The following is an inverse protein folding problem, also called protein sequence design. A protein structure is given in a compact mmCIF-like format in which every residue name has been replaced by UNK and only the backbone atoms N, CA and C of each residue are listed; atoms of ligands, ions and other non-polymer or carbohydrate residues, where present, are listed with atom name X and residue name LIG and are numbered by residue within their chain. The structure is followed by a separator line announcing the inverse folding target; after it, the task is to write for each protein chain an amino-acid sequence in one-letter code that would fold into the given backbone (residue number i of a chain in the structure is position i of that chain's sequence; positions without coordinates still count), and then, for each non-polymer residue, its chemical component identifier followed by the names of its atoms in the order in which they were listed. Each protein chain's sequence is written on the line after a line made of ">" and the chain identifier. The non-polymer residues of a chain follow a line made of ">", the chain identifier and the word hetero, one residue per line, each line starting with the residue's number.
data_IF_915938753298
#
_entry.id   IF_915938753298
#
_cell.length_a   1.000
_cell.length_b   1.000
_cell.length_c   1.000
_cell.angle_alpha   90.00
_cell.angle_beta   90.00
_cell.angle_gamma   90.00
#
_symmetry.space_group_name_H-M   'P 1'
#
loop_
_entity.id
_entity.type
_entity.pdbx_description
1 polymer ?
#
# COMPACT_ATOMS: atom_id res chain seq x y z
N UNK A 1 22.29 19.95 8.04
CA UNK A 1 24.06 19.69 8.66
C UNK A 1 24.41 20.78 7.27
N UNK A 2 25.48 21.82 7.16
CA UNK A 2 25.90 22.33 6.36
C UNK A 2 27.62 21.31 6.35
N UNK A 3 27.81 20.96 5.64
CA UNK A 3 28.92 20.07 5.62
C UNK A 3 29.85 20.88 5.02
N UNK A 4 31.09 21.44 5.73
CA UNK A 4 32.04 22.37 5.67
C UNK A 4 33.13 21.84 5.27
N UNK A 5 32.93 21.81 3.95
CA UNK A 5 34.88 20.92 3.31
C UNK A 5 35.56 22.35 3.46
N UNK A 6 36.56 22.24 3.77
CA UNK A 6 37.47 23.28 4.00
C UNK A 6 38.83 22.52 3.15
N UNK A 7 39.08 23.00 1.83
CA UNK A 7 39.73 22.99 1.23
C UNK A 7 40.74 24.20 1.41
N UNK A 8 42.04 23.73 2.08
CA UNK A 8 43.20 24.81 2.35
C UNK A 8 44.33 24.52 0.70
N UNK A 9 44.17 25.51 0.11
CA UNK A 9 44.84 25.35 -1.00
C UNK A 9 46.16 26.20 -0.26
N UNK A 10 47.13 25.36 -0.86
CA UNK A 10 48.58 25.19 -0.50
C UNK A 10 49.47 26.00 -0.62
N UNK A 11 48.97 27.23 -1.42
CA UNK A 11 49.32 28.75 -1.63
C UNK A 11 48.24 29.74 -1.53
N UNK A 12 48.32 30.37 0.06
CA UNK A 12 47.89 31.51 0.25
C UNK A 12 46.08 32.05 -0.26
N UNK A 13 45.72 31.38 -0.89
CA UNK A 13 44.12 31.63 -1.26
C UNK A 13 43.22 31.72 -0.25
N UNK A 14 42.20 32.40 -0.40
CA UNK A 14 41.07 32.88 1.00
C UNK A 14 40.35 31.71 0.69
N UNK A 15 39.60 30.98 1.84
CA UNK A 15 38.93 30.01 2.20
C UNK A 15 37.75 30.25 1.02
N UNK A 16 37.43 29.09 0.20
CA UNK A 16 35.91 29.35 -0.43
C UNK A 16 34.74 28.57 -0.29
N UNK A 17 34.03 29.35 0.78
CA UNK A 17 32.79 28.94 1.44
C UNK A 17 31.54 28.65 -0.02
N UNK A 18 31.61 27.29 -0.01
CA UNK A 18 30.64 26.61 -1.50
C UNK A 18 29.26 27.09 -0.55
N UNK A 19 28.62 27.05 -1.18
CA UNK A 19 27.16 27.49 -0.65
C UNK A 19 26.78 26.31 -0.89
N UNK A 20 26.47 25.39 0.04
CA UNK A 20 26.10 23.87 0.01
C UNK A 20 24.95 23.99 0.09
N UNK A 21 23.83 24.56 0.54
CA UNK A 21 22.59 25.06 0.56
C UNK A 21 21.61 24.88 -0.50
N UNK A 22 22.24 25.51 -1.62
CA UNK A 22 21.91 25.52 -2.72
C UNK A 22 21.84 24.15 -3.86
N UNK A 23 23.29 23.48 -3.69
CA UNK A 23 23.49 22.26 -4.39
C UNK A 23 22.35 21.07 -3.37
N UNK A 24 22.26 21.66 -2.23
CA UNK A 24 21.35 20.36 -1.46
C UNK A 24 20.07 20.72 -1.33
N UNK A 25 19.29 22.05 -1.71
CA UNK A 25 18.19 21.77 -2.32
C UNK A 25 17.67 21.62 -3.62
N UNK A 26 18.79 21.58 -4.64
CA UNK A 26 18.98 21.10 -6.19
C UNK A 26 18.95 19.57 -6.21
N UNK A 27 20.15 18.82 -5.62
CA UNK A 27 20.02 17.65 -5.22
C UNK A 27 18.31 16.72 -4.57
N UNK A 28 17.68 17.87 -3.61
CA UNK A 28 16.61 17.45 -3.28
C UNK A 28 15.52 17.19 -4.49
N UNK A 29 15.46 18.26 -5.16
CA UNK A 29 14.98 18.20 -6.34
C UNK A 29 14.89 17.21 -7.30
N UNK A 30 16.12 16.64 -7.85
CA UNK A 30 16.36 15.74 -8.87
C UNK A 30 15.73 14.65 -8.04
N UNK A 31 15.91 14.18 -6.58
CA UNK A 31 15.83 13.09 -5.81
C UNK A 31 14.41 12.68 -5.87
N UNK A 32 13.51 13.85 -5.84
CA UNK A 32 12.10 13.91 -5.85
C UNK A 32 11.25 13.81 -7.72
N UNK A 33 12.32 14.16 -8.20
CA UNK A 33 11.75 14.10 -9.75
C UNK A 33 11.77 12.64 -10.04
N UNK A 34 13.14 11.96 -10.09
CA UNK A 34 13.36 10.99 -9.85
C UNK A 34 12.44 9.53 -9.13
N UNK A 35 12.20 10.34 -7.69
CA UNK A 35 11.26 9.37 -6.99
C UNK A 35 9.86 9.18 -7.65
N UNK A 36 9.42 10.54 -8.33
CA UNK A 36 7.87 10.30 -9.11
C UNK A 36 8.31 10.16 -10.29
N UNK A 37 9.13 9.99 -10.93
CA UNK A 37 9.35 8.56 -12.27
C UNK A 37 9.27 7.62 -11.97
N UNK A 38 9.84 6.84 -11.14
CA UNK A 38 9.87 5.54 -10.73
C UNK A 38 8.46 5.20 -10.40
N UNK A 39 7.74 6.04 -9.40
CA UNK A 39 6.39 6.26 -9.08
C UNK A 39 5.21 6.04 -10.22
N UNK A 40 5.42 6.75 -10.96
CA UNK A 40 4.81 6.91 -12.66
C UNK A 40 5.11 5.49 -13.51
N UNK A 41 6.01 5.30 -13.60
CA UNK A 41 6.72 3.95 -14.61
C UNK A 41 6.00 2.83 -13.68
N UNK A 42 6.41 2.56 -12.71
CA UNK A 42 5.68 1.42 -11.41
C UNK A 42 4.03 1.46 -12.13
N UNK A 43 3.48 2.60 -11.94
CA UNK A 43 1.72 3.03 -12.32
C UNK A 43 1.85 2.16 -13.90
N UNK A 44 2.60 2.77 -14.98
CA UNK A 44 2.20 1.95 -16.43
C UNK A 44 2.19 0.52 -16.54
N UNK A 45 3.57 0.03 -15.76
CA UNK A 45 3.55 -1.15 -15.67
C UNK A 45 2.52 -1.95 -15.23
N UNK A 46 1.76 -1.76 -13.94
CA UNK A 46 0.48 -2.36 -13.77
C UNK A 46 -0.41 -1.91 -14.25
N UNK A 47 -0.69 -0.71 -15.36
CA UNK A 47 -1.93 -0.40 -15.82
C UNK A 47 -1.64 -1.03 -16.85
N UNK A 48 -0.35 -1.76 -17.78
CA UNK A 48 -0.10 -2.34 -18.70
C UNK A 48 -0.40 -3.92 -18.38
N UNK A 49 -0.42 -4.99 -16.97
CA UNK A 49 -0.82 -5.31 -16.89
C UNK A 49 -2.18 -5.86 -16.18
N UNK A 50 -3.57 -4.58 -16.50
CA UNK A 50 -4.51 -4.79 -15.83
C UNK A 50 -4.34 -4.99 -14.57
N UNK A 51 -3.56 -4.35 -13.58
CA UNK A 51 -3.83 -4.25 -12.59
C UNK A 51 -3.24 -3.32 -11.87
N UNK A 52 -3.77 -2.53 -10.23
CA UNK A 52 -3.77 -1.79 -9.52
C UNK A 52 -1.98 -2.34 -8.23
N UNK A 53 -1.49 -1.70 -7.27
CA UNK A 53 -1.27 -1.55 -6.32
C UNK A 53 -2.47 -1.97 -5.28
N UNK A 54 -1.88 -3.16 -4.70
CA UNK A 54 -2.73 -3.07 -2.78
C UNK A 54 -1.73 -3.14 -1.80
N UNK A 55 -1.91 -2.28 -1.08
CA UNK A 55 -0.99 -2.25 0.07
C UNK A 55 -1.74 -2.68 1.37
N UNK A 56 -1.17 -4.00 2.05
CA UNK A 56 -2.04 -4.85 3.10
C UNK A 56 -1.10 -4.76 3.99
N UNK A 57 -2.07 -3.78 5.22
CA UNK A 57 -1.52 -4.38 6.65
C UNK A 57 -1.77 -6.19 7.17
N UNK A 58 -1.15 -5.91 8.07
CA UNK A 58 -1.02 -7.66 9.07
C UNK A 58 -1.85 -7.87 10.16
N UNK A 59 -1.32 -6.98 11.03
CA UNK A 59 -2.20 -7.35 12.44
C UNK A 59 -3.88 -6.76 12.52
N UNK A 60 -4.24 -7.60 13.25
CA UNK A 60 -6.17 -7.30 12.69
C UNK A 60 -6.49 -6.82 11.79
N UNK A 61 -5.72 -7.05 10.91
CA UNK A 61 -6.14 -6.58 9.40
C UNK A 61 -6.29 -8.37 8.38
N UNK A 62 -5.27 -9.01 8.44
CA UNK A 62 -4.96 -10.49 7.65
C UNK A 62 -5.15 -11.47 8.73
N UNK A 63 -4.82 -10.88 10.39
CA UNK A 63 -4.24 -12.03 11.32
C UNK A 63 -4.47 -11.30 12.48
N UNK A 64 -4.61 -11.90 13.68
CA UNK A 64 -3.93 -11.82 14.66
C UNK A 64 -3.32 -12.68 15.74
N UNK A 65 -2.36 -11.78 15.85
CA UNK A 65 -1.12 -12.47 16.73
C UNK A 65 -1.36 -11.86 18.50
N UNK A 66 -0.49 -13.28 18.98
CA UNK A 66 -0.79 -13.36 21.01
C UNK A 66 0.54 -13.34 21.37
N UNK A 67 1.45 -13.33 21.99
CA UNK A 67 2.72 -13.69 22.33
C UNK A 67 1.92 -15.01 23.75
N UNK A 68 2.68 -16.20 23.52
CA UNK A 68 2.55 -17.18 24.16
C UNK A 68 2.31 -17.23 25.85
N UNK A 69 3.17 -16.13 25.77
CA UNK A 69 3.58 -15.70 27.61
C UNK A 69 2.21 -15.07 28.11
N UNK A 70 1.25 -14.61 26.92
CA UNK A 70 -0.02 -13.78 27.20
C UNK A 70 -1.17 -14.27 27.51
N UNK A 71 -0.88 -15.53 26.98
CA UNK A 71 -2.30 -16.27 26.33
C UNK A 71 -3.16 -16.89 27.84
N UNK A 72 -4.42 -16.97 27.83
CA UNK A 72 -4.85 -17.59 28.73
C UNK A 72 -5.20 -19.21 28.97
N UNK A 73 -5.24 -19.91 29.87
CA UNK A 73 -5.16 -21.32 29.73
C UNK A 73 -6.03 -21.71 29.19
N UNK A 74 -7.21 -21.26 28.72
CA UNK A 74 -8.20 -21.69 27.37
C UNK A 74 -7.58 -21.19 26.22
N UNK A 75 -6.92 -20.34 26.20
CA UNK A 75 -6.07 -20.57 24.32
C UNK A 75 -5.05 -21.44 24.43
N UNK A 76 -4.24 -21.77 25.68
CA UNK A 76 -3.32 -22.45 25.51
C UNK A 76 -3.87 -23.86 25.74
N UNK A 77 -4.74 -24.70 25.74
CA UNK A 77 -5.56 -25.61 25.58
C UNK A 77 -5.74 -25.47 24.25
N UNK A 78 -6.28 -24.43 23.74
CA UNK A 78 -6.63 -24.76 22.41
C UNK A 78 -5.26 -24.80 21.40
N UNK A 79 -4.53 -24.01 21.10
CA UNK A 79 -3.43 -24.39 20.74
C UNK A 79 -2.56 -25.51 20.58
N UNK A 80 -2.89 -26.63 22.00
CA UNK A 80 -2.65 -27.94 21.68
C UNK A 80 -3.60 -28.69 21.03
N UNK A 81 -4.59 -28.45 20.71
CA UNK A 81 -5.77 -28.81 19.74
C UNK A 81 -5.44 -28.68 18.44
N UNK A 82 -4.66 -26.90 18.10
CA UNK A 82 -5.13 -26.84 16.63
C UNK A 82 -3.93 -27.25 15.52
N UNK A 83 -3.10 -28.03 16.18
CA UNK A 83 -2.27 -29.14 15.68
C UNK A 83 -2.89 -29.55 14.35
N UNK A 84 -4.24 -29.76 13.88
CA UNK A 84 -5.30 -29.89 12.76
C UNK A 84 -6.12 -29.25 12.04
N UNK A 85 -5.73 -27.97 12.36
CA UNK A 85 -6.69 -26.39 11.55
C UNK A 85 -5.18 -25.64 11.10
N UNK A 86 -5.57 -25.62 9.57
CA UNK A 86 -4.44 -24.58 8.95
C UNK A 86 -4.66 -23.04 9.42
N UNK A 87 -5.39 -23.09 10.12
CA UNK A 87 -5.56 -21.35 10.66
C UNK A 87 -4.64 -20.53 11.23
N UNK A 88 -4.09 -21.87 12.80
CA UNK A 88 -3.34 -21.39 13.96
C UNK A 88 -1.80 -22.12 12.93
N UNK A 89 -1.15 -20.81 13.86
CA UNK A 89 0.32 -21.25 14.05
C UNK A 89 1.10 -20.73 14.72
N UNK A 90 2.29 -21.48 15.36
CA UNK A 90 3.13 -21.16 16.17
C UNK A 90 4.41 -20.89 15.88
N UNK A 91 5.09 -20.02 16.34
CA UNK A 91 6.35 -19.34 15.72
C UNK A 91 7.23 -18.42 16.86
N UNK A 92 8.35 -18.43 16.63
CA UNK A 92 9.47 -18.00 17.74
C UNK A 92 10.14 -17.03 16.70
N UNK A 93 10.10 -15.55 17.02
CA UNK A 93 11.12 -15.08 16.76
C UNK A 93 12.41 -15.11 17.37
N UNK A 94 13.16 -15.18 16.18
CA UNK A 94 15.25 -16.15 16.53
C UNK A 94 15.96 -14.97 17.13
N UNK A 95 15.35 -13.51 17.10
CA UNK A 95 15.73 -12.59 17.77
C UNK A 95 16.05 -12.36 19.00
N UNK A 96 14.77 -12.64 19.58
CA UNK A 96 14.37 -12.65 21.15
C UNK A 96 13.83 -13.91 21.49
N UNK A 97 13.79 -14.86 20.90
CA UNK A 97 13.37 -16.28 21.41
C UNK A 97 12.15 -16.21 22.16
N UNK A 98 11.11 -14.98 21.74
CA UNK A 98 9.80 -14.97 22.02
C UNK A 98 8.58 -15.68 20.97
N UNK A 99 8.40 -16.48 21.97
CA UNK A 99 7.25 -17.36 21.19
C UNK A 99 6.28 -16.86 20.86
N UNK A 100 5.20 -17.00 19.76
CA UNK A 100 3.80 -16.35 19.61
C UNK A 100 2.89 -17.26 18.80
N UNK A 101 1.40 -17.24 19.15
CA UNK A 101 0.32 -18.07 18.50
C UNK A 101 -0.26 -17.10 17.46
N UNK A 102 -0.23 -17.21 16.43
CA UNK A 102 -1.16 -16.72 15.31
C UNK A 102 -2.33 -17.02 14.71
N UNK A 103 -3.18 -16.58 14.90
CA UNK A 103 -4.89 -16.98 14.04
C UNK A 103 -4.74 -16.40 12.65
N UNK A 104 -5.01 -17.06 11.91
CA UNK A 104 -5.30 -16.50 10.08
C UNK A 104 -6.85 -16.03 10.69
N UNK A 105 -7.12 -15.15 9.83
CA UNK A 105 -8.30 -14.47 9.45
C UNK A 105 -8.94 -15.40 8.53
N UNK A 106 -10.47 -15.38 9.16
CA UNK A 106 -11.25 -16.18 7.58
C UNK A 106 -11.09 -15.97 6.50
N UNK A 107 -10.99 -16.49 5.51
CA UNK A 107 -11.00 -16.17 3.94
C UNK A 107 -9.41 -15.45 3.56
N UNK A 108 -8.75 -15.45 4.40
CA UNK A 108 -7.07 -14.85 3.74
C UNK A 108 -6.63 -15.66 2.36
N UNK A 109 -6.63 -17.04 2.87
CA UNK A 109 -5.78 -17.67 1.62
C UNK A 109 -6.48 -17.27 0.03
N UNK A 110 -7.62 -17.55 0.31
CA UNK A 110 -8.93 -17.10 -0.78
C UNK A 110 -8.71 -15.33 -0.92
N UNK A 111 -8.96 -14.45 -0.57
CA UNK A 111 -8.70 -13.17 -0.60
C UNK A 111 -7.40 -12.90 -1.12
N UNK A 112 -5.76 -13.48 -0.80
CA UNK A 112 -4.73 -13.32 -1.14
C UNK A 112 -4.42 -13.69 -2.90
N UNK A 113 -5.01 -15.16 -3.55
CA UNK A 113 -5.89 -15.87 -4.61
C UNK A 113 -5.93 -15.01 -5.41
N UNK A 114 -7.22 -14.28 -5.14
CA UNK A 114 -7.95 -13.48 -5.61
C UNK A 114 -7.74 -12.35 -6.24
N UNK A 115 -7.38 -11.74 -5.16
CA UNK A 115 -6.56 -10.16 -4.97
C UNK A 115 -5.34 -10.29 -5.62
N UNK A 116 -4.67 -11.36 -5.68
CA UNK A 116 -3.28 -11.18 -7.24
C UNK A 116 -3.55 -11.54 -8.30
N UNK A 117 -4.66 -11.42 -8.37
CA UNK A 117 -5.58 -11.47 -10.03
C UNK A 117 -5.49 -10.16 -10.33
N UNK A 118 -5.93 -9.31 -9.76
CA UNK A 118 -6.18 -8.07 -9.86
C UNK A 118 -5.10 -7.06 -9.42
N UNK A 119 -4.59 -7.35 -8.07
CA UNK A 119 -3.44 -6.34 -7.67
C UNK A 119 -2.33 -6.81 -7.67
N UNK A 120 -0.69 -6.07 -7.42
CA UNK A 120 0.36 -6.35 -7.06
C UNK A 120 0.56 -6.07 -6.02
N UNK A 121 0.34 -7.48 -4.98
CA UNK A 121 0.59 -6.91 -3.30
C UNK A 121 1.40 -6.39 -2.91
N UNK A 122 1.83 -5.84 -1.89
CA UNK A 122 2.44 -5.34 -0.72
C UNK A 122 2.01 -5.52 0.52
N UNK A 123 3.07 -6.08 1.39
CA UNK A 123 2.98 -5.75 2.46
C UNK A 123 3.30 -4.52 3.50
N UNK A 124 2.48 -4.07 4.16
CA UNK A 124 3.44 -3.20 5.29
C UNK A 124 2.70 -3.22 6.90
N UNK A 125 3.14 -3.35 7.96
CA UNK A 125 3.13 -3.48 8.93
C UNK A 125 4.48 -2.36 9.97
N UNK A 126 3.72 -2.43 10.98
CA UNK A 126 4.45 -2.04 11.99
C UNK A 126 5.13 -3.06 12.87
N UNK A 127 4.84 -3.96 12.55
CA UNK A 127 5.98 -5.30 12.62
C UNK A 127 7.28 -4.69 12.75
N UNK A 128 8.26 -5.88 13.19
CA UNK A 128 9.37 -5.50 12.97
C UNK A 128 10.21 -6.25 11.59
N UNK A 129 10.94 -5.75 10.71
CA UNK A 129 11.18 -6.92 9.77
C UNK A 129 11.64 -8.59 10.05
N UNK A 130 11.90 -9.10 10.97
CA UNK A 130 12.17 -10.36 11.65
C UNK A 130 10.23 -10.73 11.59
N UNK A 131 9.79 -9.85 12.38
CA UNK A 131 8.41 -10.61 12.53
C UNK A 131 7.12 -10.25 11.25
N UNK A 132 7.88 -9.62 10.27
CA UNK A 132 7.07 -9.55 8.71
C UNK A 132 7.52 -10.93 8.32
N UNK A 133 8.77 -10.92 8.02
CA UNK A 133 9.39 -12.23 7.49
C UNK A 133 8.56 -13.65 7.67
N UNK A 134 8.69 -13.70 9.17
CA UNK A 134 8.04 -15.15 10.22
C UNK A 134 6.93 -15.09 9.19
N UNK A 135 6.22 -14.25 9.62
CA UNK A 135 4.25 -14.23 9.28
C UNK A 135 4.14 -14.19 7.84
N UNK A 136 4.72 -13.81 6.68
CA UNK A 136 4.85 -13.87 5.19
C UNK A 136 4.79 -15.03 4.78
N UNK A 137 6.34 -15.27 5.51
CA UNK A 137 6.48 -17.01 5.19
C UNK A 137 5.51 -17.75 5.64
N UNK A 138 4.25 -18.01 6.31
CA UNK A 138 3.28 -18.80 6.76
C UNK A 138 1.95 -18.20 6.11
N UNK A 139 2.08 -17.26 5.35
CA UNK A 139 0.69 -16.66 4.19
C UNK A 139 0.97 -16.93 3.01
N UNK A 140 2.70 -16.64 2.51
CA UNK A 140 2.90 -16.90 1.00
C UNK A 140 4.37 -17.65 1.04
N UNK A 141 4.33 -19.07 1.95
CA UNK A 141 5.07 -20.05 1.55
C UNK A 141 6.21 -20.40 0.21
N UNK A 142 5.36 -19.93 -0.71
CA UNK A 142 5.70 -20.17 -2.21
C UNK A 142 6.64 -18.49 -2.66
N UNK A 143 6.38 -17.81 -2.36
CA UNK A 143 5.92 -16.20 -2.31
C UNK A 143 5.64 -16.15 -3.92
N UNK A 144 4.76 -16.53 -3.94
CA UNK A 144 4.04 -15.93 -5.07
C UNK A 144 3.02 -14.80 -5.22
N UNK A 145 2.86 -14.29 -3.99
CA UNK A 145 2.13 -12.83 -3.27
C UNK A 145 2.98 -11.59 -3.41
N UNK A 146 3.60 -12.38 -2.44
CA UNK A 146 4.44 -10.76 -2.39
C UNK A 146 5.80 -10.60 -2.62
N UNK A 147 6.83 -11.84 -2.92
CA UNK A 147 7.93 -11.67 -3.38
C UNK A 147 9.21 -10.52 -2.01
N UNK A 148 9.94 -10.15 -2.46
CA UNK A 148 10.55 -8.85 -1.61
C UNK A 148 9.60 -7.48 -1.17
N UNK A 149 8.43 -7.61 -1.84
CA UNK A 149 7.33 -6.41 -1.56
C UNK A 149 7.04 -6.32 0.00
N UNK A 150 7.90 -6.18 1.15
CA UNK A 150 7.21 -6.48 2.69
C UNK A 150 7.56 -5.08 3.09
N UNK A 151 7.24 -3.93 3.65
CA UNK A 151 7.74 -3.11 4.23
C UNK A 151 7.77 -3.18 5.57
N UNK A 152 8.40 -3.02 6.44
CA UNK A 152 8.44 -3.57 7.96
C UNK A 152 8.56 -2.24 8.82
N UNK A 153 8.29 -2.07 10.09
CA UNK A 153 8.70 -0.73 10.92
C UNK A 153 10.01 -0.13 10.57
N UNK A 154 10.89 -0.94 10.16
CA UNK A 154 12.35 -0.38 9.81
C UNK A 154 12.38 0.43 8.61
N UNK A 155 11.34 0.40 7.65
CA UNK A 155 11.17 0.79 6.45
C UNK A 155 10.31 2.06 6.61
N UNK A 156 9.72 2.24 7.60
CA UNK A 156 8.84 3.32 7.87
C UNK A 156 9.07 4.65 7.40
N UNK A 157 9.63 5.34 7.35
CA UNK A 157 10.30 7.23 7.27
C UNK A 157 9.86 7.80 8.28
N UNK A 158 9.02 7.69 9.02
CA UNK A 158 8.01 8.43 10.38
C UNK A 158 7.84 7.03 11.17
N UNK A 159 8.02 7.20 12.62
CA UNK A 159 7.73 6.44 13.63
C UNK A 159 6.40 6.26 14.04
N UNK A 160 5.99 5.32 13.94
CA UNK A 160 4.20 5.13 14.60
C UNK A 160 3.14 5.82 12.95
N UNK A 161 3.52 6.01 11.82
CA UNK A 161 2.78 6.43 10.89
C UNK A 161 3.49 5.64 9.25
N UNK A 162 2.44 5.41 8.47
CA UNK A 162 2.64 4.42 7.46
C UNK A 162 2.55 5.88 6.31
N UNK A 163 3.24 5.80 4.99
CA UNK A 163 2.98 6.69 4.00
C UNK A 163 3.51 6.03 2.69
N UNK A 164 2.76 6.50 1.90
CA UNK A 164 3.36 5.44 0.45
C UNK A 164 4.45 6.09 -0.49
N UNK A 165 5.41 7.24 0.59
CA UNK A 165 6.57 7.46 -0.35
C UNK A 165 7.27 6.03 -0.23
N UNK A 166 7.24 4.60 0.55
CA UNK A 166 8.05 3.89 0.43
C UNK A 166 7.15 2.93 -0.62
N UNK A 167 6.84 3.15 -1.13
CA UNK A 167 5.83 2.17 -2.28
C UNK A 167 6.41 2.72 -3.73
N UNK A 168 7.20 1.71 -4.62
CA UNK A 168 7.36 2.70 -5.84
C UNK A 168 6.32 2.26 -6.99
N UNK A 169 5.32 2.79 -6.67
CA UNK A 169 4.07 3.36 -7.56
C UNK A 169 3.13 4.23 -7.24
N UNK A 170 2.79 5.12 -8.10
CA UNK A 170 2.12 6.40 -8.20
C UNK A 170 1.31 6.30 -7.06
N UNK A 171 0.68 7.23 -6.35
CA UNK A 171 -0.77 7.16 -5.37
C UNK A 171 -1.94 6.89 -6.23
N UNK A 172 -1.74 7.13 -7.61
CA UNK A 172 -3.08 7.00 -8.07
C UNK A 172 -3.67 5.69 -8.68
N UNK A 173 -2.70 4.57 -8.41
CA UNK A 173 -2.74 3.53 -8.63
C UNK A 173 -2.87 2.11 -7.57
N UNK A 174 -2.58 2.73 -6.12
CA UNK A 174 -2.77 2.94 -4.98
C UNK A 174 -3.54 2.26 -4.04
N UNK A 175 -4.49 1.26 -3.41
CA UNK A 175 -5.50 0.84 -2.36
C UNK A 175 -4.50 0.31 -1.25
N UNK A 176 -4.91 0.64 -0.17
CA UNK A 176 -4.24 0.75 1.04
C UNK A 176 -5.88 0.04 1.80
N UNK A 177 -5.65 -1.19 2.35
CA UNK A 177 -6.34 -2.35 3.34
C UNK A 177 -5.74 -2.53 4.74
N UNK A 178 -5.96 -1.49 5.83
CA UNK A 178 -5.84 -1.47 6.76
C UNK A 178 -6.72 -1.31 7.92
N UNK A 179 -6.76 -1.88 9.16
CA UNK A 179 -7.62 -1.15 10.31
C UNK A 179 -7.57 -0.47 10.94
N UNK A 180 -6.67 0.49 11.03
CA UNK A 180 -6.08 1.64 11.44
C UNK A 180 -5.99 2.82 10.81
N UNK A 181 -6.78 3.97 10.39
CA UNK A 181 -6.92 4.96 9.82
C UNK A 181 -5.91 5.71 10.17
N UNK A 182 -5.67 6.10 11.37
CA UNK A 182 -5.19 7.53 12.20
C UNK A 182 -3.47 7.01 11.68
N UNK A 183 -2.96 5.66 11.45
CA UNK A 183 -1.59 5.39 11.22
C UNK A 183 -1.06 6.33 9.44
N UNK A 184 -2.30 6.18 8.36
CA UNK A 184 -2.68 6.74 7.25
C UNK A 184 -2.78 7.86 7.13
N UNK A 185 -2.46 9.15 7.55
CA UNK A 185 -3.25 10.58 8.31
C UNK A 185 -2.54 11.03 6.94
N UNK A 186 -1.53 10.77 6.17
CA UNK A 186 -1.10 11.56 4.71
C UNK A 186 -2.03 10.76 3.62
N UNK A 187 -2.27 9.62 3.61
CA UNK A 187 -2.50 8.66 2.56
C UNK A 187 -3.93 8.39 2.82
N UNK A 188 -5.32 8.76 3.27
CA UNK A 188 -6.26 8.69 3.95
C UNK A 188 -6.75 8.30 3.05
N UNK A 189 -6.69 9.02 1.83
CA UNK A 189 -7.50 9.19 0.28
C UNK A 189 -7.84 7.62 -0.52
N UNK A 190 -6.40 7.29 -0.05
CA UNK A 190 -6.12 5.37 -0.93
C UNK A 190 -6.46 4.70 0.23
N UNK A 191 -6.64 4.93 1.54
CA UNK A 191 -7.46 3.76 2.33
C UNK A 191 -8.68 3.05 2.40
N UNK A 192 -8.66 1.84 2.60
CA UNK A 192 -10.19 0.94 2.95
C UNK A 192 -9.76 0.78 4.18
N UNK A 193 -11.12 1.77 5.15
CA UNK A 193 -10.85 0.93 6.72
C UNK A 193 -11.41 -0.37 7.05
N UNK A 194 -10.70 -1.64 7.48
CA UNK A 194 -11.55 -3.03 7.61
C UNK A 194 -11.80 -2.55 9.02
N UNK A 195 -12.63 -3.76 9.60
CA UNK A 195 -12.97 -3.68 11.01
C UNK A 195 -12.20 -4.67 11.19
N UNK A 196 -11.36 -4.69 12.86
CA UNK A 196 -10.29 -4.75 13.05
C UNK A 196 -10.62 -6.63 13.47
N UNK A 197 -9.63 -8.09 13.68
CA UNK A 197 -9.47 -9.05 13.41
C UNK A 197 -9.30 -9.28 15.33
N UNK A 198 -10.21 -8.95 15.60
CA UNK A 198 -10.32 -9.44 17.54
C UNK A 198 -10.31 -10.81 18.11
N UNK A 199 -9.36 -11.77 17.27
CA UNK A 199 -9.99 -12.68 17.32
C UNK A 199 -9.15 -13.68 19.60
N UNK A 200 -8.40 -13.42 19.41
CA UNK A 200 -7.88 -13.58 21.01
C UNK A 200 -8.33 -12.38 21.81
N UNK A 201 -8.63 -13.01 23.56
CA UNK A 201 -9.02 -12.07 24.29
C UNK A 201 -7.45 -10.90 24.70
N UNK A 202 -8.06 -9.91 24.70
CA UNK A 202 -6.84 -8.83 25.03
C UNK A 202 -6.27 -8.73 26.41
N UNK A 203 -5.22 -8.00 26.60
CA UNK A 203 -4.29 -8.57 27.44
C UNK A 203 -4.90 -7.47 28.68
N UNK A 204 -5.62 -6.54 28.70
CA UNK A 204 -6.49 -5.62 29.54
C UNK A 204 -7.39 -5.86 29.36
N UNK A 205 -8.36 -6.36 29.94
CA UNK A 205 -10.50 -6.60 30.08
C UNK A 205 -10.81 -5.34 30.85
N UNK A 206 -10.54 -3.99 29.82
CA UNK A 206 -11.65 -2.79 30.47
C UNK A 206 -12.82 -3.04 30.29
N UNK A 207 -13.61 -4.58 30.35
CA UNK A 207 -14.82 -4.63 30.17
C UNK A 207 -15.74 -4.42 28.78
N UNK A 208 -15.26 -3.64 27.85
CA UNK A 208 -16.22 -2.99 26.90
C UNK A 208 -16.67 -4.06 25.47
N UNK A 209 -15.65 -4.65 25.30
CA UNK A 209 -15.89 -5.87 24.15
C UNK A 209 -15.43 -7.24 24.36
N UNK A 210 -15.75 -8.26 24.04
CA UNK A 210 -15.29 -9.59 24.26
C UNK A 210 -14.83 -10.11 22.49
N UNK A 211 -13.81 -10.54 23.06
CA UNK A 211 -12.98 -11.28 21.80
C UNK A 211 -13.55 -12.52 20.80
N UNK A 212 -13.59 -12.73 19.82
CA UNK A 212 -14.12 -13.60 19.06
C UNK A 212 -13.58 -15.06 19.83
N UNK A 213 -12.80 -15.27 20.24
CA UNK A 213 -12.26 -16.61 21.07
C UNK A 213 -13.29 -16.70 22.46
N UNK A 214 -13.62 -15.41 23.11
CA UNK A 214 -14.17 -15.65 24.32
C UNK A 214 -15.86 -15.94 24.21
N UNK A 215 -16.16 -15.51 22.78
CA UNK A 215 -17.69 -16.11 22.23
C UNK A 215 -17.50 -17.57 21.55
N UNK A 216 -16.62 -17.96 21.59
CA UNK A 216 -16.37 -19.61 21.06
C UNK A 216 -17.13 -19.06 19.55
N UNK A 217 -16.40 -18.28 18.64
CA UNK A 217 -17.18 -18.21 17.23
C UNK A 217 -15.79 -17.35 16.26
N UNK A 218 -16.23 -17.15 14.88
CA UNK A 218 -14.88 -16.78 14.56
C UNK A 218 -15.43 -15.80 12.97
N UNK A 219 -15.26 -14.92 12.39
CA UNK A 219 -15.53 -14.56 11.33
C UNK A 219 -16.15 -15.40 10.27
N UNK A 220 -17.06 -15.30 9.50
CA UNK A 220 -17.70 -15.99 8.44
C UNK A 220 -16.84 -15.79 7.01
N UNK A 221 -16.31 -17.15 6.66
CA UNK A 221 -16.01 -17.10 5.26
C UNK A 221 -16.24 -16.13 4.28
N UNK A 222 -17.45 -16.38 3.63
CA UNK A 222 -18.35 -16.06 2.78
C UNK A 222 -19.06 -14.34 2.84
N UNK A 223 -19.07 -14.12 4.13
CA UNK A 223 -19.62 -12.95 4.34
C UNK A 223 -18.94 -11.90 5.86
N UNK A 224 -17.89 -12.31 5.92
CA UNK A 224 -16.99 -11.35 6.24
C UNK A 224 -16.21 -10.48 6.35
N UNK A 225 -15.76 -9.76 7.02
CA UNK A 225 -15.64 -8.54 6.57
C UNK A 225 -13.90 -8.46 5.71
N UNK A 226 -12.98 -9.43 5.38
CA UNK A 226 -12.37 -9.44 4.03
C UNK A 226 -12.66 -9.91 3.21
N UNK A 227 -14.27 -10.81 3.04
CA UNK A 227 -14.68 -11.30 1.39
C UNK A 227 -15.78 -10.01 1.23
N UNK A 228 -16.24 -9.46 2.25
CA UNK A 228 -16.65 -7.82 1.82
C UNK A 228 -15.63 -6.77 0.97
N UNK A 229 -14.17 -6.76 1.73
CA UNK A 229 -13.16 -6.14 1.43
C UNK A 229 -12.88 -6.53 -0.15
N UNK A 230 -12.84 -7.43 -0.24
CA UNK A 230 -12.59 -8.08 -1.84
C UNK A 230 -13.53 -7.75 -2.72
N UNK A 231 -14.80 -8.16 -2.38
CA UNK A 231 -15.76 -7.92 -3.12
C UNK A 231 -16.03 -6.02 -3.65
N UNK A 232 -15.66 -5.35 -2.83
CA UNK A 232 -15.37 -3.83 -2.79
C UNK A 232 -13.97 -3.89 -4.15
N UNK A 233 -13.06 -4.13 -3.48
CA UNK A 233 -11.77 -4.15 -4.34
C UNK A 233 -12.04 -4.40 -5.79
N UNK A 234 -12.50 -5.29 -5.90
CA UNK A 234 -13.16 -5.82 -7.37
C UNK A 234 -13.56 -5.01 -8.21
N UNK A 235 -14.95 -4.09 -7.26
CA UNK A 235 -15.89 -3.03 -8.13
C UNK A 235 -14.93 -2.05 -8.15
N UNK A 236 -13.78 -1.79 -7.98
CA UNK A 236 -13.11 -0.02 -7.50
C UNK A 236 -12.06 -0.99 -8.65
N UNK A 237 -11.74 -2.24 -9.12
CA UNK A 237 -10.98 -2.42 -10.39
C UNK A 237 -11.26 -2.47 -11.40
N UNK A 238 -12.51 -2.80 -11.50
CA UNK A 238 -13.46 -3.38 -12.46
C UNK A 238 -14.06 -1.53 -12.67
N UNK A 239 -14.13 -0.79 -12.12
CA UNK A 239 -14.62 0.64 -12.68
C UNK A 239 -13.40 1.19 -13.11
N UNK A 240 -12.41 1.14 -12.44
CA UNK A 240 -11.15 1.97 -13.01
C UNK A 240 -10.75 1.52 -14.43
N UNK A 241 -10.58 0.49 -14.73
CA UNK A 241 -10.47 -0.21 -16.32
C UNK A 241 -10.99 -0.47 -17.36
N UNK A 242 -12.65 0.06 -17.24
CA UNK A 242 -13.81 -0.58 -17.68
C UNK A 242 -14.60 1.34 -17.87
N UNK A 243 -14.55 1.99 -16.98
CA UNK A 243 -14.88 3.59 -17.09
C UNK A 243 -13.50 4.55 -17.55
N UNK A 244 -12.65 3.86 -17.79
CA UNK A 244 -11.17 4.52 -18.56
C UNK A 244 -11.50 5.21 -20.26
N UNK A 245 -12.74 5.17 -20.53
CA UNK A 245 -13.13 5.33 -21.63
C UNK A 245 -13.67 6.86 -21.52
N UNK A 246 -13.70 7.16 -20.46
CA UNK A 246 -14.69 8.74 -20.17
C UNK A 246 -13.63 9.51 -19.94
N UNK A 247 -13.50 9.54 -19.11
CA UNK A 247 -11.71 10.55 -18.36
C UNK A 247 -10.54 9.75 -17.48
N UNK A 248 -9.66 10.57 -17.72
CA UNK A 248 -8.94 9.69 -16.99
C UNK A 248 -9.23 10.10 -15.25
N UNK A 249 -10.33 9.17 -14.74
CA UNK A 249 -10.57 9.69 -12.95
C UNK A 249 -9.76 9.39 -12.55
N UNK A 250 -8.76 10.35 -11.05
CA UNK A 250 -8.44 9.58 -10.06
C UNK A 250 -8.93 8.80 -9.30
N UNK A 251 -7.66 7.22 -8.84
CA UNK A 251 -8.47 6.58 -8.05
C UNK A 251 -9.18 6.43 -6.80
N UNK A 252 -8.93 7.87 -6.14
CA UNK A 252 -9.78 8.53 -4.94
C UNK A 252 -11.22 8.73 -5.63
N UNK A 253 -11.21 9.11 -6.63
CA UNK A 253 -12.50 9.92 -7.07
C UNK A 253 -13.63 8.20 -7.33
N UNK A 254 -12.66 7.05 -7.63
CA UNK A 254 -13.20 5.65 -7.86
C UNK A 254 -13.82 5.33 -6.53
N UNK A 255 -12.27 5.26 -5.43
CA UNK A 255 -13.46 5.35 -3.63
C UNK A 255 -14.32 6.24 -3.57
N UNK A 256 -13.98 6.94 -3.57
CA UNK A 256 -15.42 8.16 -2.69
C UNK A 256 -16.72 7.62 -3.70
N UNK A 257 -17.12 7.27 -5.04
CA UNK A 257 -17.75 6.87 -5.66
C UNK A 257 -18.34 5.67 -4.81
N UNK A 258 -17.10 4.64 -4.48
CA UNK A 258 -17.73 3.11 -4.23
C UNK A 258 -17.99 3.41 -2.61
N UNK A 259 -18.31 4.34 -2.07
CA UNK A 259 -18.61 4.99 -0.70
C UNK A 259 -17.91 4.63 0.32
N UNK A 260 -16.04 4.32 0.19
CA UNK A 260 -15.24 3.94 0.82
C UNK A 260 -14.94 5.15 1.94
N UNK A 261 -15.16 6.31 1.63
CA UNK A 261 -14.81 7.85 2.61
C UNK A 261 -15.71 7.26 4.21
N UNK A 262 -17.28 7.07 4.03
CA UNK A 262 -18.00 7.67 5.02
C UNK A 262 -18.76 6.42 5.84
N UNK A 263 -19.21 5.46 5.46
CA UNK A 263 -20.25 4.30 5.88
C UNK A 263 -19.73 2.91 5.46
N UNK A 264 -20.00 1.80 5.78
CA UNK A 264 -20.10 0.69 5.61
C UNK A 264 -19.30 -0.90 6.19
N UNK A 265 -17.88 -0.61 6.53
CA UNK A 265 -17.97 -1.62 6.97
C UNK A 265 -18.10 -2.10 8.59
N UNK A 266 -18.53 -1.27 9.28
CA UNK A 266 -19.15 -1.69 10.58
C UNK A 266 -20.85 -1.98 11.07
N UNK A 267 -21.26 -1.30 10.10
CA UNK A 267 -22.62 -1.50 9.64
C UNK A 267 -23.04 -2.01 8.75
N UNK A 268 -23.33 -3.53 8.25
CA UNK A 268 -24.35 -3.88 7.91
C UNK A 268 -25.17 -5.33 9.00
N UNK A 269 -25.87 -4.70 10.00
CA UNK A 269 -26.76 -5.50 10.31
C UNK A 269 -28.07 -5.11 9.56
N UNK A 270 -28.72 -6.57 9.17
CA UNK A 270 -30.08 -6.65 8.93
C UNK A 270 -30.51 -6.43 7.66
N UNK A 271 -31.11 -7.20 6.71
CA UNK A 271 -31.09 -6.65 5.39
C UNK A 271 -31.72 -5.33 4.46
N UNK A 272 -31.41 -5.19 3.50
CA UNK A 272 -31.63 -4.39 2.54
C UNK A 272 -31.56 -5.43 0.94
N UNK A 273 -32.93 -5.08 0.33
CA UNK A 273 -32.89 -6.35 -0.64
C UNK A 273 -32.02 -5.12 -2.16
N UNK A 274 -31.35 -5.88 -2.76
CA UNK A 274 -30.57 -5.40 -3.78
C UNK A 274 -31.22 -4.52 -5.45
N UNK A 275 -31.97 -3.60 -4.51
CA UNK A 275 -33.65 -3.36 -5.73
C UNK A 275 -32.95 -1.70 -5.84
N UNK A 276 -32.32 -0.88 -4.61
CA UNK A 276 -32.81 1.09 -4.97
C UNK A 276 -31.84 1.60 -5.20
N UNK A 277 -30.78 1.35 -5.77
CA UNK A 277 -29.72 1.91 -6.61
C UNK A 277 -30.10 2.74 -8.39
N UNK A 278 -31.28 2.35 -8.67
CA UNK A 278 -31.70 3.20 -10.04
C UNK A 278 -32.48 4.18 -10.07
N UNK A 279 -32.35 5.03 -9.12
CA UNK A 279 -33.27 6.59 -9.36
C UNK A 279 -32.79 7.32 -8.29
N UNK A 280 -31.67 7.63 -8.58
CA UNK A 280 -31.19 9.70 -8.18
C UNK A 280 -30.78 10.14 -9.88
N UNK A 281 -32.15 10.59 -10.47
CA UNK A 281 -32.29 11.42 -11.51
C UNK A 281 -30.94 12.44 -12.02
N UNK A 282 -30.20 12.66 -13.13
CA UNK A 282 -29.86 14.30 -13.62
C UNK A 282 -30.77 14.88 -12.75
N UNK A 283 -29.56 16.17 -12.79
CA UNK A 283 -29.84 17.53 -12.72
C UNK A 283 -28.84 18.37 -13.82
N UNK A 284 -29.57 18.98 -14.78
CA UNK A 284 -28.52 19.61 -15.42
C UNK A 284 -27.76 20.72 -14.83
N UNK A 285 -26.96 21.28 -14.94
CA UNK A 285 -26.20 22.67 -14.89
C UNK A 285 -25.70 23.10 -16.28
N UNK A 286 -26.38 24.19 -16.52
CA UNK A 286 -25.95 24.54 -18.17
C UNK A 286 -25.06 25.56 -17.57
N UNK A 287 -24.38 25.77 -18.97
CA UNK A 287 -22.47 26.58 -19.29
C UNK A 287 -22.77 28.20 -18.58
N UNK A 288 -21.47 27.89 -18.08
CA UNK A 288 -20.70 29.11 -18.93
C UNK A 288 -19.55 29.70 -18.08
N UNK A 289 -18.69 29.04 -19.31
CA UNK A 289 -17.05 30.03 -19.25
C UNK A 289 -16.18 30.10 -20.17
N UNK A 290 -15.71 30.95 -20.72
CA UNK A 290 -14.65 31.16 -21.71
C UNK A 290 -13.86 30.58 -22.47
N UNK A 291 -13.77 30.12 -23.67
CA UNK A 291 -12.75 29.31 -24.65
C UNK A 291 -11.49 29.44 -24.28
N UNK A 292 -10.90 30.84 -24.30
CA UNK A 292 -9.89 31.20 -24.52
C UNK A 292 -8.91 31.08 -23.29
N UNK A 293 -8.92 30.69 -21.94
CA UNK A 293 -8.41 30.19 -21.41
C UNK A 293 -7.76 28.16 -21.14
N UNK A 294 -8.45 27.46 -22.01
CA UNK A 294 -8.68 26.14 -22.30
C UNK A 294 -7.70 25.64 -23.72
N UNK A 295 -7.43 26.92 -24.79
CA UNK A 295 -6.04 26.62 -25.68
C UNK A 295 -4.44 26.43 -24.85
N UNK A 296 -4.36 27.85 -23.55
CA UNK A 296 -2.98 27.75 -23.26
C UNK A 296 -2.43 26.57 -22.63
N UNK A 297 -3.23 25.88 -21.80
CA UNK A 297 -3.42 24.68 -21.45
C UNK A 297 -2.99 23.33 -21.99
N UNK A 298 -4.11 23.61 -23.65
CA UNK A 298 -3.53 22.16 -23.90
C UNK A 298 -2.28 22.00 -24.63
N UNK A 299 -1.61 23.52 -25.13
CA UNK A 299 -0.70 24.08 -25.83
C UNK A 299 0.76 23.37 -25.09
N UNK A 300 0.65 23.83 -23.65
CA UNK A 300 1.85 23.54 -22.36
C UNK A 300 2.08 22.29 -22.30
N UNK A 301 1.07 21.56 -22.40
CA UNK A 301 0.96 20.05 -22.24
C UNK A 301 1.38 19.12 -23.82
N UNK A 302 0.83 19.79 -24.55
CA UNK A 302 1.55 19.25 -25.89
C UNK A 302 3.02 19.01 -25.94
N UNK A 303 3.24 20.22 -25.73
CA UNK A 303 4.64 20.63 -25.72
C UNK A 303 5.67 19.52 -24.76
N UNK A 304 5.32 19.24 -23.83
CA UNK A 304 5.82 18.23 -22.46
C UNK A 304 6.01 16.92 -23.43
N UNK A 305 4.45 16.68 -23.82
CA UNK A 305 4.17 15.11 -24.20
C UNK A 305 5.56 15.06 -25.50
N UNK A 306 5.26 15.87 -26.54
CA UNK A 306 6.00 16.14 -27.97
C UNK A 306 7.90 15.80 -27.27
N UNK A 307 8.30 16.48 -26.29
CA UNK A 307 9.66 16.67 -25.81
C UNK A 307 9.78 15.27 -24.87
N UNK A 308 8.76 14.35 -24.33
CA UNK A 308 9.39 13.19 -24.20
C UNK A 308 9.31 11.67 -25.26
N UNK A 309 8.39 12.22 -26.00
CA UNK A 309 9.01 11.08 -27.50
C UNK A 309 10.13 11.38 -28.45
N UNK A 310 10.82 12.46 -28.13
CA UNK A 310 12.15 12.82 -29.06
C UNK A 310 13.45 12.25 -28.07
N UNK A 311 13.09 11.92 -26.63
CA UNK A 311 14.09 11.21 -25.55
C UNK A 311 13.65 9.92 -25.88
N UNK A 312 12.86 9.52 -26.52
CA UNK A 312 13.13 7.83 -26.60
C UNK A 312 13.61 7.19 -27.71
N UNK A 313 14.38 7.95 -28.88
CA UNK A 313 14.58 7.37 -29.94
C UNK A 313 16.22 7.94 -30.65
N UNK A 314 17.31 7.02 -30.41
CA UNK A 314 18.60 7.02 -30.13
C UNK A 314 18.71 7.14 -32.12
N UNK A 315 19.35 8.02 -32.66
CA UNK A 315 19.51 8.22 -34.08
C UNK A 315 20.54 6.88 -34.55
N UNK A 316 20.02 6.07 -35.31
CA UNK A 316 20.87 5.17 -36.18
C UNK A 316 21.30 5.60 -36.31
N UNK A 317 23.02 5.76 -35.76
CA UNK A 317 24.46 6.03 -36.38
C UNK A 317 25.25 5.46 -35.34
N UNK A 318 25.74 4.51 -36.79
CA UNK A 318 27.02 4.13 -36.11
C UNK A 318 28.10 5.20 -36.18
N UNK A 319 28.99 4.89 -35.50
CA UNK A 319 30.61 5.24 -35.41
C UNK A 319 31.22 4.47 -34.28
N UNK A 320 31.85 3.44 -35.38
CA UNK A 320 33.00 2.40 -34.32
C UNK A 320 34.23 3.67 -33.94
N UNK A 321 34.76 3.38 -32.86
CA UNK A 321 35.77 4.20 -32.35
C UNK A 321 36.43 2.81 -31.11
N UNK A 322 37.27 2.22 -31.46
CA UNK A 322 37.98 1.24 -30.70
C UNK A 322 39.27 2.06 -29.93
N UNK A 323 39.01 1.58 -28.43
CA UNK A 323 40.29 2.27 -27.57
C UNK A 323 40.31 0.71 -26.56
N UNK A 324 41.61 0.14 -27.07
CA UNK A 324 42.15 -0.74 -25.88
C UNK A 324 42.10 -0.10 -24.22
N UNK A 325 42.10 -0.99 -23.88
CA UNK A 325 42.34 -0.76 -22.44
C UNK A 325 43.21 -1.11 -21.59
N UNK A 326 44.68 -1.67 -21.26
CA UNK A 326 45.40 -2.12 -20.46
C UNK A 326 45.35 -1.34 -19.38
N UNK A 327 45.57 -2.52 -18.29
CA UNK A 327 45.10 -3.15 -16.42
C UNK A 327 46.42 -2.12 -16.26
N UNK A 328 46.99 -1.61 -14.86
CA UNK A 328 47.80 -1.87 -13.99
C UNK A 328 46.53 -2.49 -12.78
#
# INVERSE_FOLDING_TARGET
>A
MALTIQHRPTMGGRPVTIQCEEYARELKLVYAKIQTLIELNGFQILRNQKKLCLVLDLDHTLLHTKRFSKLSPRELIREQISWKNDDFFTWTLNASGVKYLTKIRPFVRKFLQEASKLFELYVYTHGTRDYARAIVGFLDPYGVYFGSRVISREDSPTKGLKDLVVVPVHKSGVIILDDTEKVWARDRSNLVVIKPYNYFAPDDHNGCTRSLFEEGMDESESAGPLSRALGLLEQVHKSFFECHNIFQEPLRILLDNNGIHREKLQGIKDGYSLCDLRSRKRKSVNDRCPSAKRQRCYWLIAITISLFWVAIDPPSGSTEIGGSFQSP
#
